data_IF_693971852983
#
_entry.id   IF_693971852983
#
_cell.length_a   1.000
_cell.length_b   1.000
_cell.length_c   1.000
_cell.angle_alpha   90.00
_cell.angle_beta   90.00
_cell.angle_gamma   90.00
#
_symmetry.space_group_name_H-M   'P 1'
#
loop_
_entity.id
_entity.type
_entity.pdbx_description
1 polymer ?
#
# COMPACT_ATOMS: atom_id res chain seq x y z
N UNK A 1 -6.89 14.54 6.00
CA UNK A 1 -6.74 14.27 7.67
C UNK A 1 -8.43 12.89 7.69
N UNK A 2 -9.40 13.92 7.15
CA UNK A 2 -10.51 13.13 7.27
C UNK A 2 -10.61 11.38 6.71
N UNK A 3 -9.56 11.50 5.60
CA UNK A 3 -10.06 10.76 5.15
C UNK A 3 -9.25 8.90 6.00
N UNK A 4 -8.30 9.57 6.62
CA UNK A 4 -7.78 8.26 7.46
C UNK A 4 -7.80 8.20 8.91
N UNK A 5 -8.73 9.62 9.32
CA UNK A 5 -9.67 8.69 10.27
C UNK A 5 -11.03 7.37 9.84
N UNK A 6 -11.77 7.57 9.15
CA UNK A 6 -12.18 6.49 8.53
C UNK A 6 -11.55 5.34 8.17
N UNK A 7 -10.32 4.73 7.94
CA UNK A 7 -9.64 3.88 7.91
C UNK A 7 -9.60 2.88 9.79
N UNK A 8 -8.81 4.36 10.42
CA UNK A 8 -8.04 3.92 11.72
C UNK A 8 -9.40 3.28 12.65
N UNK A 9 -10.95 3.51 12.42
CA UNK A 9 -12.03 3.90 12.96
C UNK A 9 -12.64 2.63 12.58
N UNK A 10 -12.70 1.99 11.05
CA UNK A 10 -12.99 0.89 10.95
C UNK A 10 -12.21 -0.40 11.59
N UNK A 11 -10.99 0.02 11.25
CA UNK A 11 -10.27 -1.10 12.21
C UNK A 11 -10.51 -1.34 13.48
N UNK A 12 -11.00 -0.01 14.37
CA UNK A 12 -11.38 -0.27 15.61
C UNK A 12 -12.24 -1.24 16.05
N UNK A 13 -13.39 -0.29 15.51
CA UNK A 13 -14.70 -0.81 14.95
C UNK A 13 -14.61 -1.90 14.73
N UNK A 14 -14.40 -3.20 13.82
CA UNK A 14 -14.00 -4.54 13.36
C UNK A 14 -13.31 -5.39 14.95
N UNK A 15 -12.43 -4.43 15.61
CA UNK A 15 -11.53 -5.08 16.50
C UNK A 15 -12.29 -5.17 17.87
N UNK A 16 -13.46 -3.96 18.34
CA UNK A 16 -14.64 -4.10 19.44
C UNK A 16 -15.73 -5.43 19.27
N UNK A 17 -15.75 -5.64 17.52
CA UNK A 17 -17.32 -6.03 17.25
C UNK A 17 -16.65 -7.81 16.76
N UNK A 18 -16.08 -7.93 16.68
CA UNK A 18 -15.54 -9.46 15.79
C UNK A 18 -13.74 -10.10 16.60
N UNK A 19 -13.88 -11.08 16.50
CA UNK A 19 -12.45 -12.07 17.14
C UNK A 19 -12.13 -12.91 16.10
N UNK A 20 -11.15 -13.28 16.33
CA UNK A 20 -10.80 -14.58 15.16
C UNK A 20 -11.18 -14.87 14.23
N UNK A 21 -11.89 -16.02 13.49
CA UNK A 21 -11.86 -16.12 12.38
C UNK A 21 -13.15 -15.20 11.69
N UNK A 22 -14.56 -14.45 12.20
CA UNK A 22 -14.93 -13.84 11.88
C UNK A 22 -14.33 -12.41 11.66
N UNK A 23 -13.52 -11.77 12.39
CA UNK A 23 -12.74 -10.60 12.52
C UNK A 23 -11.97 -10.60 11.21
N UNK A 24 -11.29 -11.79 10.43
CA UNK A 24 -10.77 -12.37 9.68
C UNK A 24 -11.23 -12.05 8.29
N UNK A 25 -12.97 -12.72 8.44
CA UNK A 25 -13.55 -12.60 7.36
C UNK A 25 -14.58 -10.88 7.04
N UNK A 26 -14.65 -10.38 8.18
CA UNK A 26 -14.78 -8.71 7.90
C UNK A 26 -13.55 -8.11 7.31
N UNK A 27 -12.83 -8.06 8.01
CA UNK A 27 -11.69 -7.52 6.87
C UNK A 27 -11.04 -8.08 5.59
N UNK A 28 -10.87 -9.34 5.16
CA UNK A 28 -11.12 -10.04 3.82
C UNK A 28 -11.89 -8.78 2.87
N UNK A 29 -13.40 -9.00 3.32
CA UNK A 29 -14.45 -8.12 2.81
C UNK A 29 -14.28 -6.48 2.83
N UNK A 30 -13.46 -6.30 3.76
CA UNK A 30 -12.90 -4.83 3.70
C UNK A 30 -11.63 -4.25 2.70
N UNK A 31 -10.83 -5.69 2.42
CA UNK A 31 -9.90 -5.31 1.87
C UNK A 31 -10.18 -5.77 0.10
N UNK A 32 -11.65 -6.38 0.02
CA UNK A 32 -11.73 -6.54 -1.73
C UNK A 32 -11.94 -5.14 -1.76
N UNK A 33 -12.93 -4.66 -0.87
CA UNK A 33 -13.43 -2.99 -1.55
C UNK A 33 -12.87 -2.21 -1.12
N UNK A 34 -11.15 -2.53 -0.60
CA UNK A 34 -10.32 -1.15 -1.20
C UNK A 34 -9.72 -1.36 -2.39
N UNK A 35 -9.48 -2.83 -2.79
CA UNK A 35 -9.02 -3.27 -4.22
C UNK A 35 -10.00 -3.04 -5.22
N UNK A 36 -11.30 -3.11 -5.04
CA UNK A 36 -12.65 -2.66 -5.93
C UNK A 36 -12.27 -1.02 -6.23
N UNK A 37 -12.50 -0.43 -5.30
CA UNK A 37 -12.44 1.55 -5.40
C UNK A 37 -11.46 2.00 -6.85
N UNK A 38 -10.21 1.47 -6.50
CA UNK A 38 -9.40 2.43 -7.52
C UNK A 38 -9.71 1.31 -8.78
N UNK A 39 -10.26 0.20 -8.95
CA UNK A 39 -11.06 -0.10 -10.48
C UNK A 39 -12.35 0.30 -11.31
N UNK A 40 -12.52 0.60 -9.83
CA UNK A 40 -14.29 1.52 -10.02
C UNK A 40 -13.88 2.88 -10.71
N UNK A 41 -13.44 3.67 -9.75
CA UNK A 41 -13.51 4.47 -9.76
C UNK A 41 -12.68 5.92 -11.11
N UNK A 42 -11.91 5.51 -11.72
CA UNK A 42 -11.74 5.61 -12.95
C UNK A 42 -12.85 6.05 -14.46
N UNK A 43 -13.62 4.75 -13.60
CA UNK A 43 -14.69 4.18 -15.20
C UNK A 43 -15.61 5.40 -14.37
N UNK A 44 -16.03 5.16 -13.36
CA UNK A 44 -17.15 6.52 -12.79
C UNK A 44 -16.91 7.37 -12.80
N UNK A 45 -15.24 8.12 -12.44
CA UNK A 45 -15.27 9.48 -12.85
C UNK A 45 -14.88 10.26 -13.90
N UNK A 46 -14.57 9.17 -15.05
CA UNK A 46 -14.78 9.30 -16.52
C UNK A 46 -16.31 9.78 -17.06
N UNK A 47 -17.17 8.75 -16.32
CA UNK A 47 -18.45 8.90 -17.09
C UNK A 47 -18.78 10.54 -16.67
N UNK A 48 -18.35 10.79 -15.34
CA UNK A 48 -19.07 11.82 -14.72
C UNK A 48 -18.76 13.13 -15.72
N UNK A 49 -17.16 13.06 -15.83
CA UNK A 49 -16.51 14.16 -16.20
C UNK A 49 -16.82 14.35 -17.70
N UNK A 50 -17.16 13.28 -18.70
CA UNK A 50 -17.97 13.40 -19.72
C UNK A 50 -19.75 13.64 -19.72
N UNK A 51 -19.90 13.45 -19.15
CA UNK A 51 -21.50 13.62 -18.91
C UNK A 51 -21.96 15.36 -18.64
N UNK A 52 -20.68 15.71 -17.50
CA UNK A 52 -21.37 16.78 -16.50
C UNK A 52 -20.15 17.54 -16.49
N UNK A 53 -19.20 16.86 -17.21
CA UNK A 53 -17.79 17.95 -16.65
C UNK A 53 -17.24 17.71 -15.23
N UNK A 54 -15.97 18.03 -15.08
CA UNK A 54 -14.99 17.57 -14.14
C UNK A 54 -15.33 18.94 -13.21
N UNK A 55 -16.30 19.39 -12.37
CA UNK A 55 -16.67 20.30 -11.62
C UNK A 55 -17.63 19.59 -11.14
N UNK A 56 -18.73 18.34 -11.90
CA UNK A 56 -19.54 17.30 -11.05
C UNK A 56 -18.94 16.08 -10.39
N UNK A 57 -18.08 15.73 -10.79
CA UNK A 57 -16.96 14.93 -9.50
C UNK A 57 -16.95 15.28 -8.35
N UNK A 58 -16.50 16.57 -7.88
CA UNK A 58 -15.89 17.02 -6.42
C UNK A 58 -18.00 17.32 -6.05
N UNK A 59 -18.88 17.83 -6.72
CA UNK A 59 -20.05 17.48 -6.16
C UNK A 59 -20.82 16.43 -5.92
N UNK A 60 -20.35 15.08 -6.92
CA UNK A 60 -20.60 13.72 -6.65
C UNK A 60 -19.87 13.57 -5.07
N UNK A 61 -18.49 13.33 -5.11
CA UNK A 61 -17.48 13.23 -3.79
C UNK A 61 -18.25 13.92 -2.41
N UNK A 62 -18.71 15.17 -2.85
CA UNK A 62 -19.42 16.11 -1.66
C UNK A 62 -21.20 14.88 -1.10
N UNK A 63 -21.33 14.92 -2.27
CA UNK A 63 -22.85 14.09 -2.45
C UNK A 63 -22.16 12.56 -1.42
N UNK A 64 -21.91 12.28 -2.04
CA UNK A 64 -21.34 11.03 -1.56
C UNK A 64 -20.53 10.66 -0.07
N UNK A 65 -20.03 12.06 0.44
CA UNK A 65 -19.14 11.88 1.64
C UNK A 65 -20.53 12.54 2.80
N UNK A 66 -21.48 13.21 2.41
CA UNK A 66 -22.48 13.68 3.10
C UNK A 66 -23.46 12.30 3.53
N UNK A 67 -23.96 11.67 2.21
CA UNK A 67 -24.73 10.79 2.33
C UNK A 67 -23.94 9.33 3.83
N UNK A 68 -22.30 9.35 3.16
CA UNK A 68 -22.12 8.43 4.35
C UNK A 68 -21.64 9.25 5.89
N UNK A 69 -21.65 10.13 5.77
CA UNK A 69 -21.33 10.64 7.00
C UNK A 69 -23.09 10.23 7.93
N UNK A 70 -24.13 10.64 6.94
CA UNK A 70 -25.62 10.47 7.57
C UNK A 70 -25.62 8.71 7.90
N UNK A 71 -25.48 8.04 7.48
CA UNK A 71 -26.12 6.86 7.44
C UNK A 71 -24.70 6.38 8.17
N UNK A 72 -23.99 7.10 8.59
CA UNK A 72 -22.98 5.92 9.84
C UNK A 72 -23.52 6.79 11.36
N UNK A 73 -23.69 8.18 11.30
CA UNK A 73 -24.24 9.00 12.10
C UNK A 73 -25.71 8.45 12.54
N UNK A 74 -26.75 7.98 11.90
CA UNK A 74 -27.99 7.33 12.34
C UNK A 74 -27.98 6.07 12.37
N UNK A 75 -27.20 5.18 12.10
CA UNK A 75 -26.59 3.61 11.76
C UNK A 75 -25.44 2.98 12.65
N UNK A 76 -24.41 3.67 12.40
CA UNK A 76 -24.04 3.14 13.61
C UNK A 76 -23.64 3.32 14.87
N UNK A 77 -23.86 2.71 15.89
CA UNK A 77 -23.59 2.85 17.44
C UNK A 77 -22.56 2.75 17.64
N UNK A 78 -22.08 3.65 18.44
CA UNK A 78 -20.50 3.90 19.54
C UNK A 78 -20.47 2.41 20.17
N UNK A 79 -19.36 1.80 19.63
CA UNK A 79 -18.65 0.29 20.03
C UNK A 79 -18.38 0.25 21.29
N UNK A 80 -17.07 1.40 21.67
CA UNK A 80 -16.49 1.71 22.77
C UNK A 80 -17.13 1.67 24.18
N UNK A 81 -17.16 0.87 24.90
CA UNK A 81 -18.13 0.86 26.44
C UNK A 81 -17.51 1.77 27.18
N UNK A 82 -18.05 2.50 27.92
CA UNK A 82 -17.81 3.76 28.58
C UNK A 82 -16.59 3.15 29.73
N UNK A 83 -16.87 2.17 30.04
CA UNK A 83 -15.61 1.72 31.20
C UNK A 83 -14.14 1.95 30.51
N UNK A 84 -14.42 1.59 29.20
CA UNK A 84 -13.04 1.05 28.57
C UNK A 84 -12.32 2.87 28.09
N UNK A 85 -12.82 3.91 28.16
CA UNK A 85 -12.59 4.79 27.44
C UNK A 85 -11.08 5.72 28.80
N UNK A 86 -10.53 5.45 27.67
CA UNK A 86 -9.04 6.23 28.40
C UNK A 86 -9.17 7.82 28.29
N UNK A 87 -8.85 8.55 29.41
CA UNK A 87 -8.67 9.84 29.23
C UNK A 87 -8.11 9.96 28.30
N UNK A 88 -7.77 11.25 27.24
CA UNK A 88 -6.88 11.56 26.11
C UNK A 88 -5.66 11.96 27.05
N UNK A 89 -4.23 11.51 26.79
CA UNK A 89 -3.32 11.76 27.37
C UNK A 89 -2.40 12.63 26.40
N UNK A 90 -2.26 13.49 26.13
CA UNK A 90 -1.43 14.21 24.53
C UNK A 90 0.11 13.34 24.83
N UNK A 91 0.45 14.28 26.12
CA UNK A 91 1.51 13.96 26.60
C UNK A 91 2.18 12.06 26.11
N UNK A 92 1.22 11.15 26.83
CA UNK A 92 1.59 9.56 26.45
C UNK A 92 1.90 9.19 25.19
N UNK A 93 0.28 9.78 23.89
CA UNK A 93 0.66 9.95 22.55
C UNK A 93 2.34 10.44 22.20
N UNK A 94 2.57 11.16 22.78
CA UNK A 94 3.40 12.18 22.35
C UNK A 94 4.78 11.34 22.59
N UNK A 95 4.64 10.51 23.58
CA UNK A 95 5.86 9.51 24.09
C UNK A 95 5.77 8.35 23.53
N UNK A 96 4.78 8.17 22.88
CA UNK A 96 4.67 6.72 22.16
C UNK A 96 5.08 7.29 21.18
N UNK A 97 4.62 7.80 19.98
CA UNK A 97 5.10 7.89 19.07
C UNK A 97 6.43 7.80 19.07
N UNK A 98 7.06 9.22 19.38
CA UNK A 98 8.62 9.26 19.54
C UNK A 98 9.11 7.81 20.09
N UNK A 99 8.56 6.75 20.69
CA UNK A 99 9.53 5.84 20.87
C UNK A 99 9.21 4.99 19.49
N UNK A 100 8.14 4.83 18.54
CA UNK A 100 8.28 4.59 17.27
C UNK A 100 8.92 4.64 16.80
N UNK A 101 8.79 5.91 16.17
CA UNK A 101 9.86 6.94 15.26
C UNK A 101 11.65 7.07 15.56
N UNK A 102 12.04 6.56 16.80
CA UNK A 102 13.25 6.40 17.52
C UNK A 102 13.63 5.19 17.46
N UNK A 103 12.69 4.24 17.20
CA UNK A 103 12.96 2.81 16.98
C UNK A 103 13.65 2.31 15.54
N UNK A 104 14.92 2.12 15.71
CA UNK A 104 15.38 2.08 14.21
C UNK A 104 14.96 0.56 13.38
N UNK A 105 14.85 -0.51 14.08
CA UNK A 105 14.53 -1.69 13.57
C UNK A 105 13.14 -1.31 13.00
N UNK A 106 12.14 -1.15 13.59
CA UNK A 106 10.95 -0.76 13.04
C UNK A 106 10.76 0.43 12.09
N UNK A 107 11.66 1.47 12.49
CA UNK A 107 11.50 2.35 11.48
C UNK A 107 12.64 2.66 9.80
N UNK A 108 13.22 1.33 10.27
CA UNK A 108 13.67 0.64 8.93
C UNK A 108 12.62 0.09 8.03
N UNK A 109 12.42 -0.94 8.43
CA UNK A 109 11.07 -1.90 8.23
C UNK A 109 10.12 -1.05 7.55
N UNK A 110 9.59 0.16 8.37
CA UNK A 110 8.52 1.22 7.69
C UNK A 110 9.02 1.94 6.36
N UNK A 111 10.14 2.42 6.72
CA UNK A 111 10.61 2.76 5.01
C UNK A 111 10.94 1.98 4.09
N UNK A 112 11.10 0.75 4.58
CA UNK A 112 10.94 -0.25 3.35
C UNK A 112 10.03 -0.34 2.99
N UNK A 113 8.59 -0.40 3.77
CA UNK A 113 7.31 -0.65 3.41
C UNK A 113 6.70 0.88 2.77
N UNK A 114 6.84 1.85 2.44
CA UNK A 114 6.42 2.81 2.33
C UNK A 114 7.31 2.91 0.80
N UNK A 115 8.60 2.44 0.75
CA UNK A 115 9.34 2.42 -0.92
C UNK A 115 8.83 1.35 -1.67
N UNK A 116 8.57 0.35 -1.06
CA UNK A 116 7.89 -0.54 -1.74
C UNK A 116 6.66 -0.05 -2.54
N UNK A 117 5.70 0.90 -2.07
CA UNK A 117 4.26 1.57 -2.72
C UNK A 117 5.10 2.64 -3.43
N UNK A 118 6.23 3.49 -2.98
CA UNK A 118 6.41 4.42 -4.03
C UNK A 118 6.71 3.63 -5.58
N UNK A 119 7.21 2.56 -5.52
CA UNK A 119 7.44 2.20 -6.84
C UNK A 119 6.24 1.49 -7.66
N UNK A 120 4.93 0.93 -6.49
CA UNK A 120 3.87 0.86 -7.02
C UNK A 120 3.11 1.56 -7.95
N UNK A 121 3.15 2.51 -7.08
CA UNK A 121 2.09 3.77 -7.29
C UNK A 121 3.00 4.41 -8.40
N UNK A 122 4.45 4.82 -8.97
CA UNK A 122 5.14 5.41 -10.01
C UNK A 122 4.46 5.18 -11.55
N UNK A 123 3.54 3.84 -10.96
CA UNK A 123 2.69 3.57 -13.06
C UNK A 123 1.27 4.20 -12.64
N UNK A 124 0.72 4.14 -11.62
CA UNK A 124 -0.52 5.00 -11.22
C UNK A 124 -0.37 6.19 -11.23
N UNK A 125 0.35 6.90 -10.66
CA UNK A 125 1.06 8.36 -10.27
C UNK A 125 1.05 9.19 -11.82
N UNK A 126 2.12 8.46 -12.17
CA UNK A 126 2.29 8.71 -13.89
C UNK A 126 1.61 7.94 -14.99
N UNK A 127 0.15 7.64 -14.74
CA UNK A 127 -0.25 6.86 -15.60
C UNK A 127 -0.87 7.24 -16.85
N UNK A 128 -1.34 8.86 -16.59
CA UNK A 128 -1.37 10.13 -17.72
C UNK A 128 -0.30 9.87 -19.05
N UNK A 129 0.97 10.30 -18.50
CA UNK A 129 2.36 10.24 -19.54
C UNK A 129 2.44 8.67 -19.74
N UNK A 130 2.25 7.85 -18.65
CA UNK A 130 3.10 6.13 -18.93
C UNK A 130 1.54 5.89 -20.59
N UNK A 131 0.31 6.14 -20.35
CA UNK A 131 -0.68 5.74 -21.32
C UNK A 131 -0.16 6.77 -22.61
N UNK A 132 -0.58 7.76 -22.64
CA UNK A 132 -0.23 8.36 -23.42
C UNK A 132 0.54 8.67 -24.45
N UNK A 133 1.86 8.94 -23.60
CA UNK A 133 3.48 9.41 -24.26
C UNK A 133 4.26 8.20 -24.34
N UNK A 134 3.95 7.31 -23.39
CA UNK A 134 5.05 5.76 -23.65
C UNK A 134 4.57 4.90 -24.34
N UNK A 135 2.95 4.74 -24.05
CA UNK A 135 2.28 3.43 -25.31
C UNK A 135 1.89 3.83 -26.46
N UNK A 136 1.69 5.30 -26.89
CA UNK A 136 0.79 5.85 -27.73
C UNK A 136 -0.50 5.97 -27.69
N UNK A 137 -0.98 5.49 -26.72
CA UNK A 137 -3.13 5.41 -26.65
C UNK A 137 -3.45 6.93 -26.22
N UNK A 138 -5.21 6.88 -27.07
CA UNK A 138 -6.05 7.35 -26.33
C UNK A 138 -5.63 7.55 -24.66
N UNK A 139 -6.60 8.64 -24.50
CA UNK A 139 -7.17 8.76 -22.83
C UNK A 139 -8.40 7.81 -22.61
N UNK A 140 -9.07 6.75 -23.47
CA UNK A 140 -10.45 5.97 -23.29
C UNK A 140 -9.57 4.62 -23.19
N UNK A 141 -8.26 4.91 -23.49
CA UNK A 141 -7.44 3.86 -23.26
C UNK A 141 -6.80 3.32 -21.99
N UNK A 142 -6.87 3.62 -20.93
CA UNK A 142 -6.64 4.12 -20.11
C UNK A 142 -6.17 2.81 -19.03
N UNK A 143 -7.85 1.85 -19.58
CA UNK A 143 -7.72 0.56 -19.00
C UNK A 143 -6.72 -0.34 -19.77
N UNK A 144 -6.13 -0.63 -20.73
CA UNK A 144 -4.83 -1.18 -21.05
C UNK A 144 -3.64 -1.06 -20.14
N UNK A 145 -3.39 -0.46 -19.44
CA UNK A 145 -2.68 -0.14 -17.86
C UNK A 145 -3.32 -0.62 -17.30
N UNK A 146 -4.63 0.12 -16.74
CA UNK A 146 -4.97 -0.20 -15.23
C UNK A 146 -5.57 -1.71 -14.74
N UNK A 147 -6.31 -2.44 -16.27
CA UNK A 147 -6.71 -3.50 -15.69
C UNK A 147 -5.68 -4.65 -15.19
N UNK A 148 -4.59 -5.02 -16.09
CA UNK A 148 -3.13 -6.05 -15.63
C UNK A 148 -2.66 -5.69 -14.51
N UNK A 149 -2.85 -3.97 -13.79
CA UNK A 149 -2.28 -3.96 -12.60
C UNK A 149 -3.01 -4.34 -11.55
N UNK A 150 -4.47 -4.35 -11.45
CA UNK A 150 -5.36 -4.87 -10.72
C UNK A 150 -5.24 -5.88 -10.68
N UNK A 151 -5.46 -7.21 -12.16
CA UNK A 151 -5.05 -8.38 -11.77
C UNK A 151 -3.97 -8.94 -11.09
N UNK A 152 -2.69 -8.58 -11.52
CA UNK A 152 -1.48 -8.56 -10.83
C UNK A 152 -1.66 -8.65 -9.15
N UNK A 153 -2.48 -7.46 -8.87
CA UNK A 153 -2.91 -6.91 -7.28
C UNK A 153 -3.48 -8.05 -6.46
N UNK A 154 -4.52 -8.91 -7.22
CA UNK A 154 -5.50 -9.63 -7.29
C UNK A 154 -4.81 -10.46 -6.89
N UNK A 155 -3.96 -11.21 -8.00
CA UNK A 155 -3.11 -12.17 -8.20
C UNK A 155 -2.24 -12.28 -6.93
N UNK A 156 -1.36 -11.55 -6.62
CA UNK A 156 -0.44 -10.98 -5.51
C UNK A 156 -1.14 -11.17 -4.08
N UNK A 157 -2.07 -10.89 -3.82
CA UNK A 157 -2.61 -10.80 -2.69
C UNK A 157 -2.88 -12.04 -2.21
N UNK A 158 -3.96 -12.97 -3.22
CA UNK A 158 -4.29 -14.61 -2.98
C UNK A 158 -3.08 -15.31 -3.05
N UNK A 159 -1.99 -15.05 -3.89
CA UNK A 159 -0.53 -15.94 -3.47
C UNK A 159 -0.07 -15.05 -2.57
N UNK A 160 -0.39 -14.52 -1.63
CA UNK A 160 0.22 -13.52 -0.40
C UNK A 160 0.24 -14.77 0.87
N UNK A 161 -1.86 -15.21 0.72
CA UNK A 161 -1.80 -15.87 1.76
C UNK A 161 -1.60 -17.49 1.47
N UNK A 162 -1.57 -18.00 0.03
CA UNK A 162 -0.75 -19.41 -0.08
C UNK A 162 0.55 -19.40 0.21
N UNK A 163 1.49 -18.39 -0.27
CA UNK A 163 2.48 -18.39 0.14
C UNK A 163 3.27 -18.53 1.86
N UNK A 164 2.35 -17.60 2.21
CA UNK A 164 2.67 -17.39 3.88
C UNK A 164 2.12 -18.71 4.70
N UNK A 165 1.54 -19.66 4.11
CA UNK A 165 1.27 -21.04 5.00
C UNK A 165 2.61 -21.80 4.30
N UNK A 166 3.47 -21.59 3.24
CA UNK A 166 4.45 -22.80 2.69
C UNK A 166 5.89 -21.83 3.10
N UNK A 167 5.83 -20.37 3.25
CA UNK A 167 7.34 -20.08 3.53
C UNK A 167 7.41 -19.09 4.64
N UNK A 168 8.47 -19.16 5.00
CA UNK A 168 8.44 -17.98 6.24
C UNK A 168 9.38 -16.97 6.47
N UNK A 169 7.68 -15.76 6.58
CA UNK A 169 8.13 -14.37 5.95
C UNK A 169 9.36 -13.98 5.73
N UNK A 170 9.99 -14.33 6.37
CA UNK A 170 11.76 -13.66 5.99
C UNK A 170 12.24 -14.61 4.66
N UNK A 171 11.67 -15.50 4.28
CA UNK A 171 12.42 -16.03 3.06
C UNK A 171 11.48 -15.49 1.89
N UNK A 172 10.27 -15.15 2.01
CA UNK A 172 9.28 -14.79 1.05
C UNK A 172 9.41 -13.33 0.58
N UNK A 173 9.90 -12.61 1.95
CA UNK A 173 10.10 -11.07 1.36
C UNK A 173 11.08 -11.00 0.77
N UNK A 174 12.56 -12.11 0.80
CA UNK A 174 13.80 -11.65 -0.25
C UNK A 174 13.60 -12.25 -1.23
N UNK A 175 12.96 -13.69 -1.66
CA UNK A 175 12.55 -14.24 -2.80
C UNK A 175 12.00 -13.18 -3.60
N UNK A 176 10.97 -12.96 -3.35
CA UNK A 176 10.07 -12.01 -4.01
C UNK A 176 10.40 -10.55 -4.20
N UNK A 177 11.11 -9.99 -3.41
CA UNK A 177 11.76 -8.69 -4.15
C UNK A 177 12.86 -8.74 -4.45
N UNK A 178 13.89 -10.03 -4.34
CA UNK A 178 14.68 -10.17 -5.76
C UNK A 178 13.98 -10.73 -7.35
N UNK A 179 13.12 -11.08 -7.14
CA UNK A 179 12.26 -11.44 -8.45
C UNK A 179 11.35 -10.18 -8.67
N UNK A 180 11.56 -9.29 -7.48
CA UNK A 180 10.44 -8.13 -8.58
C UNK A 180 11.87 -7.09 -8.67
N UNK A 181 13.00 -7.22 -8.25
CA UNK A 181 14.00 -6.37 -8.80
C UNK A 181 14.34 -7.06 -9.87
N UNK A 182 14.78 -8.20 -10.11
CA UNK A 182 15.25 -9.31 -11.31
C UNK A 182 14.43 -8.78 -12.51
N UNK A 183 13.19 -8.85 -12.64
CA UNK A 183 12.17 -8.79 -13.35
C UNK A 183 12.29 -7.30 -13.50
N UNK A 184 12.51 -6.15 -13.22
CA UNK A 184 12.19 -4.98 -13.26
C UNK A 184 13.37 -4.40 -14.42
N UNK A 185 14.99 -4.79 -13.72
CA UNK A 185 15.95 -4.39 -14.53
C UNK A 185 15.92 -5.03 -15.28
N UNK A 186 15.51 -6.62 -15.91
CA UNK A 186 15.27 -7.00 -17.22
C UNK A 186 14.19 -5.90 -17.85
N UNK A 187 13.12 -5.85 -17.75
CA UNK A 187 12.10 -4.73 -18.22
C UNK A 187 12.97 -3.53 -18.82
N UNK A 188 13.91 -2.70 -17.81
CA UNK A 188 14.39 -1.68 -17.94
C UNK A 188 15.35 -2.11 -19.21
N UNK A 189 16.03 -2.95 -19.23
CA UNK A 189 16.79 -3.24 -19.84
C UNK A 189 16.63 -3.46 -21.47
N UNK A 190 15.45 -4.28 -21.51
CA UNK A 190 14.71 -4.38 -22.52
C UNK A 190 13.98 -3.25 -23.22
N UNK A 191 13.43 -2.53 -22.67
CA UNK A 191 13.03 -1.49 -23.11
C UNK A 191 13.81 -0.37 -23.34
N UNK A 192 15.02 -0.67 -22.72
CA UNK A 192 16.24 0.28 -23.32
C UNK A 192 16.88 0.14 -24.85
N UNK A 193 16.97 -0.78 -24.75
CA UNK A 193 17.60 -2.23 -25.80
C UNK A 193 16.83 -1.96 -27.61
N UNK A 194 15.62 -2.17 -27.20
CA UNK A 194 14.43 -2.31 -28.06
C UNK A 194 13.61 -1.39 -28.32
N UNK A 195 12.64 -0.77 -29.22
CA UNK A 195 11.22 -0.57 -29.09
C UNK A 195 10.15 -1.15 -28.84
N UNK A 196 10.10 -1.38 -27.48
CA UNK A 196 9.20 -2.57 -27.24
C UNK A 196 7.65 -2.54 -27.66
N UNK A 197 6.77 -3.73 -28.33
CA UNK A 197 5.64 -3.32 -28.25
C UNK A 197 4.65 -3.24 -27.14
N UNK A 198 3.64 -2.44 -27.38
CA UNK A 198 2.73 -2.27 -26.44
C UNK A 198 2.54 -3.87 -25.35
N UNK A 199 2.33 -4.70 -25.24
CA UNK A 199 2.35 -5.97 -23.98
C UNK A 199 3.31 -6.21 -23.43
N UNK A 200 4.72 -5.55 -23.96
CA UNK A 200 5.95 -5.82 -23.56
C UNK A 200 6.14 -4.58 -22.37
N UNK A 201 5.99 -3.06 -22.60
CA UNK A 201 5.88 -2.09 -21.86
C UNK A 201 4.92 -2.66 -20.36
N UNK A 202 3.89 -3.77 -20.35
CA UNK A 202 3.12 -3.97 -18.95
C UNK A 202 4.16 -4.78 -18.05
N UNK A 203 4.90 -5.22 -18.84
CA UNK A 203 5.99 -5.79 -18.06
C UNK A 203 6.06 -5.69 -16.59
N UNK A 204 7.08 -4.69 -16.63
CA UNK A 204 7.83 -3.98 -15.37
C UNK A 204 6.47 -3.31 -14.63
N UNK A 205 5.77 -2.97 -14.97
CA UNK A 205 3.96 -2.06 -14.16
C UNK A 205 3.57 -3.67 -13.09
N UNK A 206 3.41 -4.82 -14.38
CA UNK A 206 2.32 -6.14 -13.50
C UNK A 206 3.09 -6.88 -12.57
N UNK A 207 5.02 -6.81 -12.95
CA UNK A 207 5.77 -7.45 -11.81
C UNK A 207 5.73 -6.91 -10.69
N UNK A 208 5.92 -5.75 -11.12
CA UNK A 208 6.22 -4.63 -9.48
C UNK A 208 4.79 -5.00 -8.54
N UNK A 209 3.42 -4.73 -9.38
CA UNK A 209 2.07 -4.79 -8.74
C UNK A 209 1.75 -6.22 -8.15
N UNK A 210 1.92 -7.23 -8.51
CA UNK A 210 2.02 -8.64 -8.25
C UNK A 210 3.04 -8.71 -7.22
N UNK A 211 4.43 -8.42 -7.12
CA UNK A 211 5.35 -8.40 -5.84
C UNK A 211 4.93 -7.11 -4.64
N UNK A 212 4.40 -6.37 -5.03
CA UNK A 212 4.21 -5.26 -3.91
C UNK A 212 3.01 -6.06 -3.12
N UNK A 213 1.49 -6.53 -3.78
CA UNK A 213 0.54 -6.97 -3.22
C UNK A 213 1.10 -8.12 -2.42
N UNK A 214 2.25 -8.98 -2.75
CA UNK A 214 2.18 -10.44 -2.71
C UNK A 214 3.03 -9.94 -0.92
N UNK A 215 4.13 -8.76 -0.99
CA UNK A 215 5.04 -8.20 0.14
C UNK A 215 3.98 -7.52 1.37
N UNK A 216 3.10 -6.66 0.62
CA UNK A 216 2.80 -5.39 1.52
C UNK A 216 1.66 -6.09 2.91
N UNK A 217 1.32 -6.95 2.88
CA UNK A 217 0.73 -8.15 4.13
C UNK A 217 1.22 -8.37 5.49
N UNK A 218 2.93 -9.01 4.64
CA UNK A 218 3.92 -9.45 5.34
C UNK A 218 4.61 -8.65 6.10
N UNK A 219 4.78 -7.76 5.48
CA UNK A 219 5.83 -6.39 5.83
C UNK A 219 4.82 -5.72 6.90
N UNK A 220 3.58 -5.33 6.51
CA UNK A 220 2.63 -4.82 7.42
C UNK A 220 3.21 -5.64 8.99
N UNK A 221 2.26 -6.71 8.69
CA UNK A 221 1.99 -8.11 9.74
C UNK A 221 3.77 -7.61 10.63
N UNK A 222 4.49 -7.71 10.23
CA UNK A 222 5.97 -7.99 10.75
C UNK A 222 6.60 -7.00 11.71
N UNK A 223 5.76 -5.86 10.86
CA UNK A 223 6.19 -4.35 11.28
C UNK A 223 5.60 -3.88 12.96
N UNK A 224 4.03 -4.40 12.59
CA UNK A 224 3.18 -4.22 13.72
C UNK A 224 3.86 -5.00 14.83
N UNK A 225 4.71 -6.32 14.78
CA UNK A 225 4.91 -7.16 16.32
C UNK A 225 6.14 -6.65 16.35
N UNK A 226 6.75 -5.30 16.56
CA UNK A 226 7.73 -4.57 17.40
C UNK A 226 6.84 -3.69 18.21
N UNK A 227 5.67 -3.73 18.38
CA UNK A 227 5.12 -3.02 19.71
C UNK A 227 3.43 -3.48 19.51
N UNK A 228 3.91 -4.70 20.03
CA UNK A 228 2.38 -5.55 20.22
C UNK A 228 0.79 -4.95 21.38
N UNK A 229 1.60 -3.70 22.09
CA UNK A 229 1.15 -3.66 22.98
C UNK A 229 0.14 -2.02 22.67
N UNK A 230 0.57 -1.51 21.32
CA UNK A 230 0.41 -0.05 20.80
C UNK A 230 0.39 -0.32 19.41
N UNK A 231 -0.01 -1.41 18.40
CA UNK A 231 -0.09 -1.79 17.29
C UNK A 231 -0.82 -0.24 16.76
N UNK A 232 -1.92 0.05 17.18
CA UNK A 232 -2.80 1.14 16.54
C UNK A 232 -2.01 2.63 16.04
N UNK A 233 -0.57 2.73 17.00
CA UNK A 233 0.48 3.86 16.81
C UNK A 233 1.44 3.46 15.37
N UNK A 234 1.65 2.10 15.80
CA UNK A 234 3.03 1.41 14.85
C UNK A 234 2.47 1.27 13.13
N UNK A 235 0.57 1.59 13.47
CA UNK A 235 0.38 1.25 12.05
C UNK A 235 -0.50 2.24 11.63
N UNK A 236 -0.58 3.71 12.26
CA UNK A 236 -0.55 5.04 12.18
C UNK A 236 0.67 5.68 11.32
N UNK A 237 2.15 5.36 12.32
CA UNK A 237 3.37 5.39 11.21
C UNK A 237 3.23 4.79 10.23
N UNK A 238 3.49 4.12 9.67
CA UNK A 238 3.22 2.81 9.24
C UNK A 238 2.91 3.69 7.80
N UNK A 239 1.36 4.01 7.48
CA UNK A 239 0.56 4.48 7.09
C UNK A 239 1.12 5.81 6.56
N UNK A 240 1.24 6.38 7.67
CA UNK A 240 2.08 7.73 7.11
C UNK A 240 3.39 7.98 6.29
N UNK A 241 4.22 6.40 6.44
CA UNK A 241 5.01 6.57 5.34
C UNK A 241 4.74 6.10 4.25
N UNK A 242 3.42 5.53 4.30
CA UNK A 242 2.89 5.17 2.66
C UNK A 242 2.36 6.07 2.03
N UNK A 243 1.80 7.02 3.12
CA UNK A 243 1.67 8.49 2.24
C UNK A 243 1.99 9.31 1.60
N UNK A 244 3.19 9.46 2.46
CA UNK A 244 4.61 10.10 2.42
C UNK A 244 5.21 9.75 0.94
N UNK A 245 5.22 8.31 0.61
CA UNK A 245 6.05 7.85 -0.44
C UNK A 245 5.11 7.92 -1.63
N UNK A 246 3.60 8.10 -1.73
CA UNK A 246 2.70 8.37 -2.80
C UNK A 246 2.75 9.54 -3.08
N UNK A 247 3.17 10.62 -2.10
CA UNK A 247 3.53 12.13 -2.70
C UNK A 247 4.32 12.53 -3.00
N UNK A 248 5.99 11.58 -2.68
CA UNK A 248 6.99 11.98 -2.68
C UNK A 248 6.76 11.52 -4.52
N UNK A 249 6.48 10.40 -4.82
CA UNK A 249 6.59 9.52 -6.02
C UNK A 249 5.55 10.47 -7.40
N UNK A 250 4.84 11.11 -6.49
CA UNK A 250 3.76 11.67 -8.14
C UNK A 250 4.72 13.43 -8.02
N UNK A 251 5.13 13.52 -6.81
CA UNK A 251 5.82 14.94 -6.78
C UNK A 251 7.31 14.80 -7.64
N UNK A 252 8.32 14.03 -7.35
CA UNK A 252 9.66 13.86 -7.75
C UNK A 252 9.87 12.78 -8.44
N UNK A 253 9.40 11.53 -8.27
CA UNK A 253 10.03 10.25 -9.24
C UNK A 253 9.34 10.73 -10.26
N UNK A 254 7.92 10.72 -10.57
CA UNK A 254 7.17 11.13 -11.95
C UNK A 254 7.60 11.93 -13.10
N UNK A 255 8.07 13.48 -12.37
CA UNK A 255 8.45 14.47 -13.64
C UNK A 255 9.83 13.67 -14.12
N UNK A 256 11.06 12.85 -13.05
CA UNK A 256 12.05 12.52 -13.66
C UNK A 256 11.91 11.46 -14.53
N UNK A 257 10.66 10.85 -14.82
CA UNK A 257 10.35 9.17 -15.58
C UNK A 257 10.38 9.93 -16.43
N UNK A 258 9.27 10.55 -16.82
CA UNK A 258 8.24 11.12 -18.02
C UNK A 258 8.89 10.66 -19.30
N UNK A 259 8.21 10.08 -19.70
CA UNK A 259 8.22 10.23 -21.73
C UNK A 259 9.36 9.02 -22.04
N UNK A 260 9.60 7.84 -20.98
CA UNK A 260 10.31 6.74 -21.51
C UNK A 260 10.41 5.52 -20.53
N UNK A 261 9.45 4.47 -20.86
CA UNK A 261 9.41 3.03 -20.76
C UNK A 261 10.61 2.35 -19.44
N UNK A 262 11.92 2.47 -20.08
CA UNK A 262 12.77 2.35 -19.52
C UNK A 262 13.13 3.42 -18.12
N UNK A 263 13.12 4.28 -17.79
CA UNK A 263 13.20 5.01 -16.47
C UNK A 263 12.28 4.90 -15.84
N UNK A 264 11.23 4.46 -16.67
CA UNK A 264 10.18 3.98 -15.41
C UNK A 264 10.19 2.67 -14.44
N UNK A 265 10.65 1.74 -15.78
CA UNK A 265 10.76 0.38 -15.18
C UNK A 265 12.22 0.40 -14.39
N UNK A 266 13.34 1.25 -14.32
CA UNK A 266 14.77 1.59 -13.71
C UNK A 266 14.09 1.76 -12.22
N UNK A 267 13.22 3.23 -12.11
CA UNK A 267 12.75 3.84 -11.01
C UNK A 267 12.17 2.33 -10.17
N UNK A 268 11.30 1.73 -10.83
CA UNK A 268 10.81 0.71 -9.76
C UNK A 268 12.08 -0.30 -9.72
N UNK A 269 13.18 -0.81 -10.36
CA UNK A 269 13.92 -1.70 -9.93
C UNK A 269 14.93 -0.86 -8.91
N UNK A 270 14.43 0.17 -9.03
CA UNK A 270 15.71 1.07 -7.72
C UNK A 270 14.63 0.68 -6.27
N UNK A 271 13.37 1.08 -6.68
CA UNK A 271 12.55 1.10 -5.45
C UNK A 271 12.71 -0.77 -4.68
N UNK A 272 12.46 -1.53 -5.80
CA UNK A 272 12.27 -2.80 -5.18
C UNK A 272 14.17 -3.13 -4.51
N UNK A 273 14.88 -2.68 -4.99
CA UNK A 273 16.50 -2.29 -4.18
C UNK A 273 16.71 -2.31 -2.85
N UNK A 274 16.18 -0.55 -2.76
CA UNK A 274 16.39 -0.17 -1.95
C UNK A 274 15.23 -0.56 -0.34
N UNK A 275 13.72 -1.48 -1.27
CA UNK A 275 13.25 -2.35 -0.34
C UNK A 275 14.01 -3.43 0.53
N UNK A 276 14.58 -4.08 -0.83
CA UNK A 276 15.74 -5.79 -0.25
C UNK A 276 16.32 -5.08 0.73
N UNK A 277 17.26 -3.93 0.75
CA UNK A 277 18.20 -3.36 0.89
C UNK A 277 17.83 -2.89 2.50
N UNK A 278 17.17 -2.07 2.67
CA UNK A 278 16.43 -2.14 3.88
C UNK A 278 15.85 -2.90 4.85
N UNK A 279 15.36 -3.93 4.23
CA UNK A 279 14.36 -4.99 5.11
C UNK A 279 15.60 -5.78 5.15
N UNK A 280 16.79 -6.49 4.67
CA UNK A 280 17.81 -6.85 5.16
C UNK A 280 18.41 -6.28 6.26
N UNK A 281 18.45 -5.02 5.95
CA UNK A 281 19.38 -4.33 7.60
C UNK A 281 17.81 -4.38 8.52
N UNK A 282 16.67 -4.39 8.61
CA UNK A 282 15.76 -4.25 9.47
C UNK A 282 15.87 -5.33 9.74
N UNK A 283 15.69 -7.04 9.18
CA UNK A 283 16.18 -8.24 9.96
C UNK A 283 17.33 -8.71 10.52
N UNK A 284 18.37 -7.87 10.40
CA UNK A 284 19.20 -8.03 11.00
C UNK A 284 19.41 -7.66 12.75
N UNK A 285 18.89 -5.90 12.58
CA UNK A 285 18.49 -5.34 13.48
C UNK A 285 16.89 -5.87 14.63
N UNK A 286 16.00 -6.77 13.89
CA UNK A 286 15.21 -7.46 14.93
C UNK A 286 15.53 -8.57 15.68
N UNK A 287 15.87 -9.45 15.97
CA UNK A 287 16.11 -10.49 17.26
C UNK A 287 16.56 -9.42 18.22
N UNK A 288 17.40 -8.71 18.80
CA UNK A 288 17.22 -7.86 19.98
C UNK A 288 16.35 -6.90 19.77
N UNK A 289 15.74 -6.46 18.83
CA UNK A 289 14.65 -5.44 19.29
C UNK A 289 13.22 -6.05 19.75
N UNK A 290 13.49 -7.47 19.25
CA UNK A 290 12.14 -7.84 19.59
C UNK A 290 11.92 -8.72 21.63
N UNK A 291 13.50 -8.71 21.69
CA UNK A 291 13.77 -8.57 22.85
C UNK A 291 13.83 -8.01 24.09
N UNK A 292 14.30 -6.98 23.51
CA UNK A 292 13.62 -5.61 24.36
C UNK A 292 11.95 -5.22 24.15
N UNK A 293 11.65 -5.67 23.73
CA UNK A 293 9.80 -5.45 23.30
C UNK A 293 9.55 -6.51 24.42
N UNK A 294 10.56 -7.19 25.15
CA UNK A 294 9.52 -8.79 25.37
C UNK A 294 8.66 -9.85 24.71
N UNK A 295 9.14 -9.59 23.95
CA UNK A 295 8.17 -10.79 22.42
C UNK A 295 8.86 -12.38 22.84
N UNK A 296 7.84 -12.76 23.16
CA UNK A 296 8.30 -14.24 23.47
C UNK A 296 9.38 -15.00 22.37
N UNK A 297 9.88 -16.02 22.61
CA UNK A 297 11.59 -16.77 21.84
C UNK A 297 9.90 -17.42 20.73
N UNK A 298 9.27 -18.00 20.84
CA UNK A 298 8.10 -18.71 19.91
C UNK A 298 8.23 -17.87 18.70
N UNK A 299 8.16 -16.71 18.57
CA UNK A 299 7.39 -15.07 17.47
C UNK A 299 9.08 -14.45 17.15
N UNK A 300 10.42 -14.88 17.48
CA UNK A 300 11.41 -14.80 16.77
C UNK A 300 11.80 -15.13 16.11
#
# INVERSE_FOLDING_TARGET
IGAAVGQVVTQAIVRDNWSGPEAANVNGMIAFFFAAGPALAPVVGGQIVMLFGWHAVFLFLLVYSLSIAAFIYYRIPETLHATDRSPFNLSAVCGNYAKGLTHGAFMTGVIAHGILFMGGILYSAGSADFVIKVMGLDVDEFGWLSIPLIFASFAGAWGSIRLAKRLRPKRMIIIVSVLTLAGSVLAALFDYIAEPGFLLLLIAPVLYSLGMALLRPVMMAMNLDYFPKNRGMAAAIQQFFVTASFCFSAAVWVPIVMGSAWKYALASAFCAFLVLALWLVSMRLRPEALKRAGVPETMR
#
